data_IF_017403517025
#
_entry.id   IF_017403517025
#
_cell.length_a   1.000
_cell.length_b   1.000
_cell.length_c   1.000
_cell.angle_alpha   90.00
_cell.angle_beta   90.00
_cell.angle_gamma   90.00
#
_symmetry.space_group_name_H-M   'P 1'
#
loop_
_entity.id
_entity.type
_entity.pdbx_description
1 polymer ?
#
# COMPACT_ATOMS: atom_id res chain seq x y z
N UNK A 1 -11.19 -4.91 -22.23
CA UNK A 1 -9.54 -4.81 -22.00
C UNK A 1 -9.77 -5.03 -20.02
N UNK A 2 -8.80 -5.96 -19.70
CA UNK A 2 -8.88 -6.24 -18.73
C UNK A 2 -7.66 -5.67 -17.85
N UNK A 3 -8.44 -5.51 -16.14
CA UNK A 3 -7.59 -4.63 -15.34
C UNK A 3 -6.64 -5.62 -14.42
N UNK A 4 -5.18 -5.20 -14.26
CA UNK A 4 -4.88 -6.23 -13.66
C UNK A 4 -4.40 -5.79 -12.21
N UNK A 5 -4.76 -4.72 -11.56
CA UNK A 5 -4.79 -4.38 -10.54
C UNK A 5 -5.65 -5.19 -9.94
N UNK A 6 -4.73 -5.65 -8.63
CA UNK A 6 -5.27 -6.70 -7.36
C UNK A 6 -5.87 -5.59 -6.15
N UNK A 7 -6.26 -6.43 -5.09
CA UNK A 7 -6.53 -5.61 -3.87
C UNK A 7 -5.42 -5.79 -2.56
N UNK A 8 -5.25 -4.89 -2.12
CA UNK A 8 -4.12 -4.51 -1.23
C UNK A 8 -4.53 -4.20 -0.06
N UNK A 9 -4.45 -4.83 1.58
CA UNK A 9 -4.44 -4.22 2.58
C UNK A 9 -3.19 -3.78 2.98
N UNK A 10 -3.57 -2.20 3.11
CA UNK A 10 -2.87 -1.38 3.92
C UNK A 10 -2.58 -1.44 5.47
N UNK A 11 -1.46 -1.71 5.90
CA UNK A 11 -1.18 -1.98 7.11
C UNK A 11 -0.49 -1.77 7.99
N UNK A 12 -0.64 -0.92 9.07
CA UNK A 12 -0.31 -0.58 9.83
C UNK A 12 0.62 -0.80 11.56
N UNK A 13 1.70 -1.55 11.34
CA UNK A 13 1.82 -2.39 12.73
C UNK A 13 0.48 -3.55 12.44
N UNK A 14 0.17 -4.25 13.03
CA UNK A 14 -1.13 -4.53 13.09
C UNK A 14 -2.63 -4.36 12.71
N UNK A 15 -3.01 -3.08 12.10
CA UNK A 15 -3.72 -2.83 11.94
C UNK A 15 -3.96 -2.24 10.54
N UNK A 16 -4.82 -2.78 9.77
CA UNK A 16 -5.84 -2.66 8.40
C UNK A 16 -5.80 -1.02 9.09
N UNK A 17 -5.48 -0.13 8.20
CA UNK A 17 -5.56 1.17 8.29
C UNK A 17 -6.50 1.55 6.46
N UNK A 18 -6.00 1.00 5.73
CA UNK A 18 -7.02 1.00 4.32
C UNK A 18 -6.71 -0.32 3.56
N UNK A 19 -7.43 -0.22 2.21
CA UNK A 19 -8.04 -0.84 1.36
C UNK A 19 -7.49 0.15 -0.12
N UNK A 20 -6.81 -0.74 -1.01
CA UNK A 20 -6.28 0.06 -2.25
C UNK A 20 -6.10 -0.58 -3.25
N UNK A 21 -6.37 -1.13 -4.50
CA UNK A 21 -6.73 -1.48 -6.08
C UNK A 21 -5.61 -0.85 -6.26
N UNK A 22 -4.71 -2.18 -6.75
CA UNK A 22 -3.02 -1.35 -7.60
C UNK A 22 -2.66 -2.54 -8.34
N UNK A 23 -1.77 -2.28 -9.29
CA UNK A 23 -0.86 -3.06 -9.81
C UNK A 23 0.01 -3.78 -9.18
N UNK A 24 0.40 -3.17 -8.28
CA UNK A 24 1.65 -3.83 -6.88
C UNK A 24 1.31 -3.46 -5.82
N UNK A 25 2.17 -4.27 -4.73
CA UNK A 25 2.25 -3.62 -3.81
C UNK A 25 3.07 -2.15 -2.87
N UNK A 26 3.71 -2.30 -3.73
CA UNK A 26 4.75 -1.10 -3.88
C UNK A 26 3.67 -0.06 -4.07
N UNK A 27 3.20 -0.42 -5.05
CA UNK A 27 2.34 0.84 -5.53
C UNK A 27 1.12 1.42 -4.80
N UNK A 28 0.57 0.26 -3.90
CA UNK A 28 -0.54 0.58 -3.54
C UNK A 28 -0.22 1.31 -1.83
N UNK A 29 0.69 1.11 -1.56
CA UNK A 29 1.53 1.43 -0.35
C UNK A 29 1.84 2.91 -0.64
N UNK A 30 2.38 3.06 -1.61
CA UNK A 30 2.90 4.77 -2.27
C UNK A 30 1.52 5.49 -2.37
N UNK A 31 0.31 5.02 -3.04
CA UNK A 31 -0.75 5.65 -3.30
C UNK A 31 -1.45 6.33 -1.85
N UNK A 32 -1.39 5.20 -1.04
CA UNK A 32 -2.20 5.67 0.10
C UNK A 32 -1.61 6.51 0.66
N UNK A 33 -0.10 6.54 1.28
CA UNK A 33 0.79 7.60 1.48
C UNK A 33 0.22 8.76 0.82
N UNK A 34 0.00 8.92 -0.32
CA UNK A 34 0.32 9.99 -1.19
C UNK A 34 -1.20 10.84 -1.00
N UNK A 35 -2.06 9.56 -0.82
CA UNK A 35 -3.33 10.51 -0.47
C UNK A 35 -3.34 11.43 0.51
N UNK A 36 -2.75 11.87 1.20
CA UNK A 36 -2.73 12.40 2.02
C UNK A 36 -1.95 13.84 1.89
N UNK A 37 -1.70 13.77 0.90
CA UNK A 37 -0.70 15.05 0.25
C UNK A 37 0.74 14.84 0.71
N UNK A 38 1.36 13.80 1.36
CA UNK A 38 2.57 13.69 1.94
C UNK A 38 3.66 13.60 0.71
N UNK A 39 4.31 14.54 0.72
CA UNK A 39 5.41 14.43 -0.90
C UNK A 39 6.36 13.28 -1.11
N UNK A 40 6.85 12.46 -2.28
CA UNK A 40 7.39 11.70 -2.37
C UNK A 40 8.80 11.47 -1.61
N UNK A 41 9.48 12.83 -1.33
CA UNK A 41 10.79 12.74 -0.67
C UNK A 41 10.55 12.65 0.66
N UNK A 42 9.49 12.33 1.19
CA UNK A 42 9.67 12.55 2.91
C UNK A 42 9.08 10.79 2.83
N UNK A 43 8.85 10.13 1.93
CA UNK A 43 8.44 8.47 1.92
C UNK A 43 9.75 7.75 2.01
N UNK A 44 10.41 7.19 2.65
CA UNK A 44 11.15 6.18 3.23
C UNK A 44 10.78 4.91 2.83
N UNK A 45 11.29 4.65 1.69
CA UNK A 45 10.99 2.85 1.20
C UNK A 45 11.56 1.88 2.05
N UNK A 46 10.81 0.95 3.12
CA UNK A 46 11.66 -0.01 3.84
C UNK A 46 11.95 -1.44 2.71
N UNK A 47 10.98 -1.75 1.82
CA UNK A 47 10.99 -2.70 0.84
C UNK A 47 10.16 -2.61 -0.25
N UNK A 48 9.80 -3.67 -0.88
CA UNK A 48 9.32 -3.87 -2.23
C UNK A 48 7.80 -3.28 -1.62
N UNK A 49 7.15 -3.95 -0.66
CA UNK A 49 5.48 -3.40 -0.43
C UNK A 49 5.43 -2.22 1.35
N UNK A 50 6.49 -2.08 1.67
CA UNK A 50 6.51 -1.08 2.74
C UNK A 50 7.36 0.19 2.66
N UNK A 51 6.68 1.21 3.62
CA UNK A 51 7.41 2.31 3.40
C UNK A 51 7.18 3.10 5.02
N UNK A 52 7.63 3.84 5.19
CA UNK A 52 8.01 4.59 6.54
C UNK A 52 7.59 6.43 6.23
N UNK A 53 7.22 6.86 6.83
CA UNK A 53 6.95 8.24 7.41
C UNK A 53 6.74 8.32 8.46
N UNK A 54 7.30 9.45 9.04
CA UNK A 54 7.22 10.36 10.17
C UNK A 54 7.19 9.18 11.32
N UNK A 55 8.00 8.24 11.25
CA UNK A 55 7.91 6.81 12.28
C UNK A 55 7.03 6.10 12.01
N UNK A 56 5.63 6.35 11.36
CA UNK A 56 4.84 5.31 11.12
C UNK A 56 5.31 4.17 10.14
N UNK A 57 5.18 2.55 9.96
CA UNK A 57 5.42 2.49 9.01
C UNK A 57 4.30 1.73 8.12
N UNK A 58 3.84 1.76 7.20
CA UNK A 58 2.83 1.08 6.53
C UNK A 58 3.57 -0.37 5.54
N UNK A 59 2.38 -1.13 5.15
CA UNK A 59 2.53 -2.54 4.44
C UNK A 59 1.51 -2.63 3.73
N UNK A 60 1.89 -3.02 2.65
CA UNK A 60 0.47 -3.48 1.56
C UNK A 60 0.65 -4.66 1.55
N UNK A 61 -0.53 -5.94 1.72
CA UNK A 61 -0.22 -7.02 1.56
C UNK A 61 -1.67 -7.67 0.93
N UNK A 62 -1.25 -8.42 -0.22
CA UNK A 62 -1.79 -8.92 -1.26
C UNK A 62 -2.99 -9.43 -0.38
N UNK A 63 -4.42 -9.20 -0.69
CA UNK A 63 -5.66 -9.67 -0.54
C UNK A 63 -5.92 -10.57 -1.52
N UNK A 64 -6.48 -12.52 -1.21
CA UNK A 64 -6.31 -13.34 -2.14
C UNK A 64 -7.75 -12.92 -2.96
N UNK A 65 -7.89 -12.61 -4.37
CA UNK A 65 -9.01 -12.78 -4.50
C UNK A 65 -9.90 -14.17 -4.38
N UNK A 66 -10.80 -14.24 -4.08
CA UNK A 66 -11.81 -15.36 -4.09
C UNK A 66 -12.64 -15.57 -5.22
N UNK A 67 -11.89 -17.06 -5.95
CA UNK A 67 -12.37 -17.60 -7.32
C UNK A 67 -13.47 -18.36 -6.78
N UNK A 68 -14.38 -18.16 -7.53
CA UNK A 68 -15.85 -18.89 -7.37
C UNK A 68 -15.41 -20.21 -8.22
#
# INVERSE_FOLDING_TARGET
MRSTSKKYEIRSGRRVVSTQFSVSASQAVIDYVRSWGVRDDEIRRLGVDSVSWRGAQFKAVLVPTESP
#
